data_IF_285007398967
#
_entry.id   IF_285007398967
#
_cell.length_a   1.000
_cell.length_b   1.000
_cell.length_c   1.000
_cell.angle_alpha   90.00
_cell.angle_beta   90.00
_cell.angle_gamma   90.00
#
_symmetry.space_group_name_H-M   'P 1'
#
loop_
_entity.id
_entity.type
_entity.pdbx_description
1 polymer ?
#
# COMPACT_ATOMS: atom_id res chain seq x y z
N UNK A 1 0.50 21.91 -13.76
CA UNK A 1 1.54 21.31 -13.74
C UNK A 1 2.62 22.33 -12.51
N UNK A 2 2.07 21.52 -11.32
CA UNK A 2 2.83 21.78 -10.14
C UNK A 2 3.16 20.78 -9.31
N UNK A 3 4.39 20.69 -8.65
CA UNK A 3 5.02 19.97 -7.78
C UNK A 3 4.29 20.53 -6.65
N UNK A 4 4.36 19.50 -5.78
CA UNK A 4 3.94 19.52 -4.23
C UNK A 4 4.16 18.67 -3.43
N UNK A 5 5.90 18.35 -3.61
CA UNK A 5 6.15 17.57 -2.50
C UNK A 5 5.74 17.41 -1.19
N UNK A 6 5.44 16.69 -0.23
CA UNK A 6 5.52 16.52 1.35
C UNK A 6 3.70 16.40 1.32
N UNK A 7 2.93 16.87 2.99
CA UNK A 7 1.84 16.70 3.05
C UNK A 7 0.64 18.33 2.89
N UNK A 8 -0.69 18.14 2.48
CA UNK A 8 -0.84 19.39 2.80
C UNK A 8 -0.85 20.55 4.01
N UNK A 9 -0.71 21.54 3.76
CA UNK A 9 0.18 22.49 5.24
C UNK A 9 1.53 22.34 5.78
N UNK A 10 2.41 21.34 5.52
CA UNK A 10 3.55 21.14 4.98
C UNK A 10 4.34 20.58 3.84
N UNK A 11 4.50 21.65 2.60
CA UNK A 11 5.07 21.64 1.37
C UNK A 11 6.50 21.49 1.74
N UNK A 12 7.09 20.93 0.73
CA UNK A 12 8.82 21.52 0.78
C UNK A 12 8.79 22.64 -0.34
N UNK A 13 7.73 22.89 -0.95
CA UNK A 13 7.61 23.90 -1.96
C UNK A 13 6.18 25.11 -2.00
N UNK A 14 6.59 26.10 -1.90
CA UNK A 14 5.57 27.66 -1.82
C UNK A 14 4.34 27.05 -3.11
N UNK A 15 3.32 27.96 -2.88
CA UNK A 15 2.02 27.99 -4.23
C UNK A 15 1.69 26.79 -4.52
N UNK A 16 1.05 25.77 -2.84
CA UNK A 16 0.68 24.88 -3.25
C UNK A 16 -1.26 24.50 -2.85
N UNK A 17 -1.18 25.37 -2.58
CA UNK A 17 -2.50 25.55 -2.01
C UNK A 17 -3.90 25.75 -2.49
N UNK A 18 -3.79 25.32 -4.00
CA UNK A 18 -4.73 24.87 -4.73
C UNK A 18 -4.80 22.78 -4.24
N UNK A 19 -3.63 22.59 -4.96
CA UNK A 19 -3.21 21.60 -4.52
C UNK A 19 -3.72 20.96 -3.06
N UNK A 20 -3.38 21.44 -2.20
CA UNK A 20 -3.42 21.23 -0.68
C UNK A 20 -5.02 20.70 -0.32
N UNK A 21 -5.71 21.92 -1.45
CA UNK A 21 -7.50 22.06 -0.92
C UNK A 21 -7.78 20.28 -1.68
N UNK A 22 -6.99 20.09 -3.01
CA UNK A 22 -7.66 18.91 -3.86
C UNK A 22 -7.56 17.73 -2.48
N UNK A 23 -5.99 17.76 -2.82
CA UNK A 23 -5.54 16.40 -1.66
C UNK A 23 -6.34 16.22 -0.55
N UNK A 24 -6.59 17.06 0.23
CA UNK A 24 -7.21 17.46 1.59
C UNK A 24 -8.59 16.62 1.24
N UNK A 25 -9.47 17.38 0.48
CA UNK A 25 -10.67 16.82 0.16
C UNK A 25 -11.19 15.17 -0.09
N UNK A 26 -9.77 14.49 -0.66
CA UNK A 26 -9.73 13.51 -1.58
C UNK A 26 -9.44 12.64 0.13
N UNK A 27 -8.63 13.49 1.20
CA UNK A 27 -8.25 12.73 2.16
C UNK A 27 -9.71 12.55 3.38
N UNK A 28 -10.46 13.55 3.08
CA UNK A 28 -11.89 13.55 3.94
C UNK A 28 -12.47 12.97 3.27
N UNK A 29 -12.91 12.78 1.88
CA UNK A 29 -13.91 11.69 1.54
C UNK A 29 -13.52 10.22 1.80
N UNK A 30 -12.15 9.59 1.96
CA UNK A 30 -12.41 8.44 2.04
C UNK A 30 -11.92 7.98 3.82
N UNK A 31 -11.73 8.88 4.32
CA UNK A 31 -12.08 8.55 5.57
C UNK A 31 -13.95 9.20 6.27
N UNK A 32 -14.24 9.41 5.41
CA UNK A 32 -15.48 9.13 5.61
C UNK A 32 -16.13 7.84 4.80
N UNK A 33 -16.20 7.93 3.62
CA UNK A 33 -16.84 6.55 3.09
C UNK A 33 -15.84 4.99 3.86
N UNK A 34 -15.05 4.93 3.95
CA UNK A 34 -14.54 3.76 4.54
C UNK A 34 -14.63 4.00 6.65
N UNK A 35 -15.00 5.08 7.02
CA UNK A 35 -14.67 4.87 8.56
C UNK A 35 -13.85 5.11 8.77
N UNK A 36 -12.48 5.83 8.67
CA UNK A 36 -11.47 5.87 8.46
C UNK A 36 -10.44 6.74 9.50
N UNK A 37 -9.56 6.52 10.04
CA UNK A 37 -8.93 7.45 11.00
C UNK A 37 -7.96 8.69 10.06
N UNK A 38 -7.51 7.90 9.26
CA UNK A 38 -6.16 8.60 8.42
C UNK A 38 -6.37 7.43 6.91
N UNK A 39 -6.21 8.57 5.89
CA UNK A 39 -5.55 8.17 4.64
C UNK A 39 -4.59 8.75 4.16
N UNK A 40 -3.79 7.83 3.12
CA UNK A 40 -2.80 8.62 2.11
C UNK A 40 -3.49 8.72 0.59
N UNK A 41 -3.26 9.51 -0.16
CA UNK A 41 -4.03 9.37 -1.14
C UNK A 41 -2.81 9.22 -2.34
N UNK A 42 -1.22 9.57 -2.12
CA UNK A 42 -0.63 9.88 -2.79
C UNK A 42 0.57 8.64 -3.54
N UNK A 43 0.01 7.35 -3.01
CA UNK A 43 0.56 6.37 -3.69
C UNK A 43 0.04 6.28 -5.53
N UNK A 44 1.17 6.39 -6.48
CA UNK A 44 0.69 6.20 -7.96
C UNK A 44 -0.25 4.58 -8.17
N UNK A 45 -0.11 4.06 -7.71
CA UNK A 45 -0.76 2.26 -7.91
C UNK A 45 -0.97 1.58 -6.56
N UNK A 46 -1.62 0.64 -6.86
CA UNK A 46 -1.16 -0.53 -5.56
C UNK A 46 -0.75 -1.14 -5.07
N UNK A 47 0.46 -1.51 -6.21
CA UNK A 47 1.91 -2.17 -5.78
C UNK A 47 2.64 -0.85 -5.51
N UNK A 48 2.84 0.05 -5.51
CA UNK A 48 3.49 1.16 -4.74
C UNK A 48 2.48 1.37 -3.18
N UNK A 49 1.45 1.42 -2.95
CA UNK A 49 0.77 1.19 -2.15
C UNK A 49 1.03 0.35 -1.10
N UNK A 50 1.10 -0.76 -1.23
CA UNK A 50 1.79 -1.72 -0.83
C UNK A 50 3.40 -1.55 -0.41
N UNK A 51 3.93 -1.26 -1.34
CA UNK A 51 5.74 -1.57 -1.24
C UNK A 51 5.65 -0.05 -0.03
N UNK A 52 4.87 1.33 0.08
CA UNK A 52 4.63 2.10 0.77
C UNK A 52 4.60 1.56 2.54
N UNK A 53 3.79 0.97 2.66
CA UNK A 53 3.17 0.05 3.85
C UNK A 53 4.12 -0.78 3.88
N UNK A 54 5.44 -1.81 3.17
CA UNK A 54 6.29 -2.17 3.63
C UNK A 54 7.26 -1.56 4.19
N UNK A 55 7.83 -0.66 3.31
CA UNK A 55 9.01 0.43 3.86
C UNK A 55 8.36 1.23 5.24
N UNK A 56 7.25 1.30 5.38
CA UNK A 56 6.94 1.88 7.03
C UNK A 56 6.91 0.76 8.19
N UNK A 57 6.50 -0.55 7.76
CA UNK A 57 6.73 -1.13 8.51
C UNK A 57 7.79 -2.35 9.02
N UNK A 58 8.19 -2.49 8.05
CA UNK A 58 9.69 -3.92 7.94
C UNK A 58 10.91 -3.43 7.50
N UNK A 59 11.84 -3.93 8.08
CA UNK A 59 13.28 -3.95 7.60
C UNK A 59 13.37 -5.18 6.17
N UNK A 60 14.32 -4.61 5.68
CA UNK A 60 15.14 -5.51 4.30
C UNK A 60 14.89 -6.64 5.59
N UNK A 61 14.36 -8.29 5.04
CA UNK A 61 14.53 -9.77 5.24
C UNK A 61 13.71 -10.26 6.15
N UNK A 62 12.70 -8.79 7.03
CA UNK A 62 11.89 -9.25 7.78
C UNK A 62 11.16 -10.03 7.33
N UNK A 63 10.35 -10.90 7.71
CA UNK A 63 9.01 -12.18 7.20
C UNK A 63 7.89 -11.36 7.07
N UNK A 64 7.26 -11.95 6.28
CA UNK A 64 5.80 -11.84 6.68
C UNK A 64 4.91 -12.50 5.95
N UNK A 65 3.48 -12.45 5.86
CA UNK A 65 2.34 -13.86 5.61
C UNK A 65 2.00 -12.99 4.17
N UNK A 66 1.27 -13.51 3.06
CA UNK A 66 1.00 -13.56 1.91
C UNK A 66 0.24 -14.80 1.32
N UNK A 67 -0.83 -14.42 0.63
CA UNK A 67 -1.48 -15.52 0.11
C UNK A 67 -1.09 -15.80 -1.16
N UNK A 68 -0.35 -17.25 -1.53
CA UNK A 68 0.12 -17.59 -2.71
C UNK A 68 -0.85 -17.47 -3.96
N UNK A 69 0.21 -16.93 -4.83
CA UNK A 69 0.13 -16.06 -5.75
C UNK A 69 -0.64 -17.27 -6.94
N UNK A 70 -0.12 -18.57 -6.82
CA UNK A 70 -1.06 -19.80 -7.60
C UNK A 70 -2.32 -19.68 -7.20
N UNK A 71 -2.56 -19.31 -5.64
CA UNK A 71 -4.11 -19.82 -4.97
C UNK A 71 -4.91 -18.73 -4.84
N UNK A 72 -4.54 -17.83 -5.58
CA UNK A 72 -5.45 -16.35 -5.79
C UNK A 72 -4.61 -14.64 -5.48
N UNK A 73 -3.63 -15.37 -4.63
CA UNK A 73 -2.46 -14.07 -4.03
C UNK A 73 -2.18 -12.82 -5.51
N UNK A 74 -1.71 -11.78 -5.24
CA UNK A 74 -0.76 -11.05 -5.78
C UNK A 74 0.29 -10.75 -5.63
N UNK A 75 0.66 -9.89 -6.93
CA UNK A 75 2.38 -10.19 -7.39
C UNK A 75 3.02 -9.47 -5.74
N UNK A 76 2.20 -7.98 -5.64
CA UNK A 76 3.34 -7.41 -4.58
C UNK A 76 2.75 -8.43 -3.26
N UNK A 77 2.15 -9.29 -2.58
CA UNK A 77 2.37 -10.10 -1.66
C UNK A 77 3.40 -11.12 -1.80
N UNK A 78 4.73 -11.07 -1.92
CA UNK A 78 5.55 -11.81 -2.11
C UNK A 78 6.35 -12.61 -3.05
N UNK A 79 5.55 -12.39 -4.35
CA UNK A 79 5.99 -12.68 -5.50
C UNK A 79 7.82 -12.62 -5.59
N UNK A 80 8.81 -13.64 -5.84
CA UNK A 80 9.63 -13.64 -6.40
C UNK A 80 10.52 -12.33 -6.96
N UNK A 81 9.87 -12.24 -8.12
CA UNK A 81 9.96 -11.28 -9.05
C UNK A 81 9.33 -9.77 -8.58
N UNK A 82 8.86 -9.54 -7.55
CA UNK A 82 8.39 -8.48 -7.23
C UNK A 82 9.34 -7.53 -5.85
N UNK A 83 9.18 -6.37 -5.81
CA UNK A 83 9.53 -5.43 -4.40
C UNK A 83 9.34 -6.27 -3.31
N UNK A 84 8.69 -6.75 -2.92
CA UNK A 84 7.96 -7.35 -1.94
C UNK A 84 8.95 -8.92 -1.66
N UNK A 85 8.89 -9.78 -2.69
CA UNK A 85 9.73 -10.70 -2.67
C UNK A 85 10.92 -10.78 -2.92
N UNK A 86 11.88 -9.35 -3.17
CA UNK A 86 12.87 -9.22 -3.51
C UNK A 86 13.26 -8.80 -2.35
N UNK A 87 13.03 -7.91 -1.29
CA UNK A 87 13.55 -7.42 -0.36
C UNK A 87 13.31 -7.95 0.76
N UNK A 88 11.93 -8.51 1.13
CA UNK A 88 12.02 -9.34 2.49
C UNK A 88 11.35 -10.73 1.99
N UNK A 89 11.49 -11.38 3.76
CA UNK A 89 11.06 -13.02 3.12
C UNK A 89 9.85 -13.28 3.47
N UNK A 90 9.15 -13.35 2.35
CA UNK A 90 7.39 -13.59 2.14
C UNK A 90 7.71 -15.29 2.52
N UNK A 91 6.75 -15.71 3.63
CA UNK A 91 6.09 -16.72 3.57
C UNK A 91 4.66 -16.99 3.03
N UNK A 92 4.30 -17.66 2.73
CA UNK A 92 2.84 -18.19 2.15
C UNK A 92 1.59 -19.20 2.81
N UNK A 93 0.90 -18.61 2.57
CA UNK A 93 -0.57 -19.62 3.16
C UNK A 93 -1.17 -20.31 1.87
N UNK A 94 -2.20 -21.31 1.79
CA UNK A 94 -2.73 -21.73 0.95
C UNK A 94 -4.42 -21.77 0.97
N UNK A 95 -4.98 -22.03 -0.04
CA UNK A 95 -6.42 -22.72 0.20
C UNK A 95 -6.61 -23.86 0.49
N UNK A 96 -7.72 -24.60 1.06
CA UNK A 96 -7.97 -26.05 0.90
C UNK A 96 -8.24 -26.48 -0.34
N UNK A 97 -7.90 -27.94 -0.73
CA UNK A 97 -8.30 -28.38 -1.84
C UNK A 97 -9.37 -28.79 -2.00
N UNK A 98 -9.74 -28.90 -0.86
CA UNK A 98 -11.72 -29.45 -0.86
C UNK A 98 -12.71 -28.28 -1.20
N UNK A 99 -12.66 -27.51 -0.78
CA UNK A 99 -13.38 -26.64 -1.15
C UNK A 99 -12.88 -25.34 -1.27
N UNK A 100 -11.80 -25.00 -1.94
CA UNK A 100 -10.68 -23.69 -2.09
C UNK A 100 -10.87 -22.30 -1.20
N UNK A 101 -11.23 -21.99 0.15
CA UNK A 101 -11.09 -21.80 0.80
C UNK A 101 -9.87 -21.61 1.70
N UNK A 102 -9.45 -20.31 2.09
CA UNK A 102 -8.31 -20.30 3.25
C UNK A 102 -8.32 -21.28 3.71
N UNK A 103 -6.82 -21.81 4.35
CA UNK A 103 -6.65 -22.29 5.20
C UNK A 103 -5.88 -21.98 6.48
N UNK A 104 -6.82 -21.63 7.70
CA UNK A 104 -6.70 -20.65 8.66
C UNK A 104 -5.79 -21.25 10.03
#
# INVERSE_FOLDING_TARGET
>A
NKYAEGYPGRRYYGGCEVVDLSEQMAIDRLKKLFNAEWANVQPHSGAQANAAVFLACLKAGDKFLGLNLSHGGHLSHGSPVNFSGLMFQALEYNVREDNQQVDY
#
